data_IF_711079715438
#
_entry.id   IF_711079715438
#
_cell.length_a   1.000
_cell.length_b   1.000
_cell.length_c   1.000
_cell.angle_alpha   90.00
_cell.angle_beta   90.00
_cell.angle_gamma   90.00
#
_symmetry.space_group_name_H-M   'P 1'
#
loop_
_entity.id
_entity.type
_entity.pdbx_description
1 polymer ?
#
# COMPACT_ATOMS: atom_id res chain seq x y z
N UNK A 1 -17.94 -25.24 6.52
CA UNK A 1 -16.70 -24.59 4.66
C UNK A 1 -15.44 -24.56 5.29
N UNK A 2 -15.29 -25.53 4.17
CA UNK A 2 -13.82 -25.74 4.35
C UNK A 2 -12.74 -24.66 4.59
N UNK A 3 -11.26 -24.60 5.23
CA UNK A 3 -10.64 -23.20 5.53
C UNK A 3 -10.22 -22.89 4.63
N UNK A 4 -9.57 -23.45 3.06
CA UNK A 4 -9.41 -22.77 1.64
C UNK A 4 -10.58 -21.78 1.26
N UNK A 5 -11.70 -22.72 1.49
CA UNK A 5 -12.67 -21.85 0.72
C UNK A 5 -13.42 -20.76 1.54
N UNK A 6 -13.17 -20.84 2.53
CA UNK A 6 -13.31 -19.49 3.29
C UNK A 6 -12.16 -18.41 2.96
N UNK A 7 -10.79 -18.67 3.23
CA UNK A 7 -10.15 -17.97 2.56
C UNK A 7 -10.26 -17.72 1.25
N UNK A 8 -10.64 -18.09 0.42
CA UNK A 8 -11.21 -17.70 -1.38
C UNK A 8 -12.34 -16.47 -1.01
N UNK A 9 -12.93 -16.71 -0.15
CA UNK A 9 -14.18 -15.68 0.03
C UNK A 9 -14.26 -14.57 0.58
N UNK A 10 -13.15 -15.06 1.44
CA UNK A 10 -12.26 -13.50 1.97
C UNK A 10 -11.50 -12.89 1.04
N UNK A 11 -10.70 -13.25 0.22
CA UNK A 11 -10.41 -12.71 -0.96
C UNK A 11 -11.10 -11.91 -1.88
N UNK A 12 -12.27 -12.63 -2.05
CA UNK A 12 -13.20 -12.34 -2.88
C UNK A 12 -14.05 -10.94 -2.74
N UNK A 13 -14.17 -11.04 -1.10
CA UNK A 13 -14.86 -10.20 -0.58
C UNK A 13 -13.67 -8.44 -0.39
N UNK A 14 -12.32 -9.35 -0.31
CA UNK A 14 -11.52 -7.79 -0.78
C UNK A 14 -11.43 -7.30 -1.49
N UNK A 15 -11.42 -8.07 -2.80
CA UNK A 15 -11.39 -7.10 -4.38
C UNK A 15 -12.95 -6.55 -4.73
N UNK A 16 -14.31 -6.95 -4.21
CA UNK A 16 -15.09 -6.07 -3.84
C UNK A 16 -14.61 -5.00 -3.67
N UNK A 17 -14.38 -5.15 -2.04
CA UNK A 17 -14.52 -3.95 -1.09
C UNK A 17 -13.21 -2.92 -1.73
N UNK A 18 -12.42 -3.17 -2.67
CA UNK A 18 -11.17 -2.46 -3.46
C UNK A 18 -11.76 -1.74 -4.52
N UNK A 19 -12.74 -2.81 -5.21
CA UNK A 19 -13.63 -2.41 -6.40
C UNK A 19 -14.51 -1.31 -6.41
N UNK A 20 -15.23 -1.37 -5.29
CA UNK A 20 -16.35 -0.90 -4.95
C UNK A 20 -15.66 0.77 -4.56
N UNK A 21 -14.51 0.60 -3.44
CA UNK A 21 -13.96 1.66 -2.91
C UNK A 21 -13.52 2.72 -3.84
N UNK A 22 -13.09 1.61 -4.96
CA UNK A 22 -12.56 3.00 -6.23
C UNK A 22 -13.50 3.56 -6.76
N UNK A 23 -14.36 3.04 -7.27
CA UNK A 23 -15.65 3.63 -7.94
C UNK A 23 -16.62 4.42 -7.26
N UNK A 24 -16.60 4.59 -5.84
CA UNK A 24 -16.92 5.37 -4.99
C UNK A 24 -16.59 6.93 -4.51
N UNK A 25 -15.21 6.44 -4.80
CA UNK A 25 -13.63 7.39 -4.74
C UNK A 25 -13.84 8.57 -6.37
N UNK A 26 -14.15 7.95 -7.29
CA UNK A 26 -14.09 8.42 -8.54
C UNK A 26 -15.48 9.11 -8.39
N UNK A 27 -16.96 8.72 -7.94
CA UNK A 27 -18.21 9.33 -7.76
C UNK A 27 -17.74 10.56 -7.10
N UNK A 28 -17.35 10.46 -5.77
CA UNK A 28 -17.26 11.73 -4.27
C UNK A 28 -16.54 12.94 -4.94
N UNK A 29 -15.15 12.36 -5.71
CA UNK A 29 -14.61 13.42 -6.22
C UNK A 29 -15.41 14.24 -7.59
N UNK A 30 -16.02 13.44 -8.31
CA UNK A 30 -17.36 14.47 -9.28
C UNK A 30 -18.17 15.08 -8.65
N UNK A 31 -18.63 14.58 -7.66
CA UNK A 31 -19.78 15.02 -6.82
C UNK A 31 -19.19 16.11 -6.10
N UNK A 32 -18.24 16.06 -5.35
CA UNK A 32 -17.82 17.33 -4.44
C UNK A 32 -17.07 18.59 -5.31
N UNK A 33 -16.75 18.08 -6.61
CA UNK A 33 -16.00 19.04 -7.66
C UNK A 33 -17.72 20.25 -7.91
N UNK A 34 -18.67 19.75 -8.43
CA UNK A 34 -20.04 20.14 -8.79
C UNK A 34 -20.02 21.00 -7.73
N UNK A 35 -20.71 20.51 -6.24
CA UNK A 35 -21.23 20.79 -5.12
C UNK A 35 -20.41 21.89 -4.68
N UNK A 36 -19.41 21.94 -4.81
CA UNK A 36 -17.97 23.23 -4.66
C UNK A 36 -18.26 24.31 -5.86
N UNK A 37 -18.21 23.96 -6.83
CA UNK A 37 -18.02 24.92 -7.96
C UNK A 37 -19.78 25.52 -8.10
N UNK A 38 -20.91 25.18 -7.43
CA UNK A 38 -22.32 25.58 -7.03
C UNK A 38 -22.28 25.97 -5.77
N UNK A 39 -21.52 25.85 -5.23
CA UNK A 39 -21.20 26.58 -3.71
C UNK A 39 -20.44 28.13 -3.81
N UNK A 40 -19.29 28.08 -4.84
CA UNK A 40 -18.85 28.98 -4.58
C UNK A 40 -19.19 30.26 -5.93
N UNK A 41 -20.10 29.83 -6.95
CA UNK A 41 -21.13 30.46 -7.50
C UNK A 41 -21.96 31.42 -6.66
N UNK A 42 -22.89 30.97 -5.64
CA UNK A 42 -23.57 31.68 -5.02
C UNK A 42 -23.49 30.61 -3.44
N UNK A 43 -22.32 31.93 -2.89
CA UNK A 43 -22.04 31.53 -1.56
C UNK A 43 -23.24 31.49 -0.68
N UNK A 44 -24.31 31.80 -0.21
CA UNK A 44 -25.29 31.41 0.02
C UNK A 44 -26.09 30.21 0.34
N UNK A 45 -25.61 29.16 -0.74
CA UNK A 45 -26.17 28.43 -1.37
C UNK A 45 -25.66 27.05 -0.08
N UNK A 46 -26.70 27.27 1.48
CA UNK A 46 -26.45 26.31 2.11
C UNK A 46 -26.24 25.02 1.74
N UNK A 47 -27.29 24.68 0.81
CA UNK A 47 -27.39 23.08 0.58
C UNK A 47 -26.26 22.48 -0.36
N UNK A 48 -25.60 23.50 -0.80
CA UNK A 48 -24.37 23.01 -1.70
C UNK A 48 -23.17 23.39 -1.17
N UNK A 49 -23.03 23.98 0.14
CA UNK A 49 -22.17 24.31 0.46
C UNK A 49 -21.91 22.85 1.99
N UNK A 50 -22.93 22.12 2.24
CA UNK A 50 -23.20 20.95 2.85
C UNK A 50 -22.69 19.93 2.03
N UNK A 51 -23.49 19.77 0.77
CA UNK A 51 -23.02 18.52 0.23
C UNK A 51 -21.43 18.68 -0.23
N UNK A 52 -21.16 19.80 -0.63
CA UNK A 52 -19.56 19.69 -0.96
C UNK A 52 -18.68 19.04 -0.03
N UNK A 53 -18.83 19.53 1.38
CA UNK A 53 -18.53 18.97 2.84
C UNK A 53 -18.57 17.62 3.17
N UNK A 54 -19.97 16.98 3.00
CA UNK A 54 -20.19 15.66 3.56
C UNK A 54 -19.42 14.85 2.11
N UNK A 55 -19.59 15.52 1.02
CA UNK A 55 -18.88 14.25 -0.50
C UNK A 55 -17.15 14.79 0.17
N UNK A 56 -16.67 15.83 0.97
CA UNK A 56 -14.96 15.75 0.91
C UNK A 56 -15.01 14.64 2.07
N UNK A 57 -15.99 15.11 3.26
CA UNK A 57 -15.40 14.16 4.53
C UNK A 57 -15.20 13.04 4.32
N UNK A 58 -16.31 12.46 3.07
CA UNK A 58 -16.38 10.51 3.14
C UNK A 58 -15.48 10.10 2.01
N UNK A 59 -15.02 11.38 1.22
CA UNK A 59 -14.08 11.20 0.19
C UNK A 59 -12.58 10.74 0.75
N UNK A 60 -12.22 12.01 2.36
CA UNK A 60 -11.04 11.48 2.80
C UNK A 60 -11.05 10.81 3.59
N UNK A 61 -12.01 10.12 3.92
CA UNK A 61 -12.13 8.80 4.99
C UNK A 61 -11.96 7.77 4.45
N UNK A 62 -12.31 7.57 3.42
CA UNK A 62 -12.10 6.09 2.35
C UNK A 62 -10.56 6.04 1.93
N UNK A 63 -10.47 7.55 1.34
CA UNK A 63 -8.94 7.51 0.84
C UNK A 63 -7.71 7.23 2.10
N UNK A 64 -8.26 7.72 3.65
CA UNK A 64 -7.14 7.36 4.83
C UNK A 64 -7.43 6.10 5.56
N UNK A 65 -8.61 5.71 5.33
CA UNK A 65 -8.73 3.66 5.62
C UNK A 65 -8.22 2.97 5.36
N UNK A 66 -7.38 2.25 5.77
CA UNK A 66 -6.90 0.91 5.16
C UNK A 66 -7.96 -0.30 4.70
N UNK A 67 -7.79 -0.71 3.45
CA UNK A 67 -8.56 -1.80 2.74
C UNK A 67 -8.80 -2.85 4.16
N UNK A 68 -8.17 -3.60 4.80
CA UNK A 68 -8.11 -4.48 5.82
C UNK A 68 -9.30 -3.69 6.67
N UNK A 69 -9.20 -3.05 7.21
CA UNK A 69 -10.29 -2.11 8.37
C UNK A 69 -11.41 -1.96 7.27
N UNK A 70 -11.06 -1.07 6.45
CA UNK A 70 -12.86 -0.92 5.23
C UNK A 70 -13.68 -2.62 5.22
N UNK A 71 -12.87 -3.90 4.89
CA UNK A 71 -13.31 -4.63 4.91
C UNK A 71 -14.09 -5.65 6.53
N UNK A 72 -13.31 -5.17 7.46
CA UNK A 72 -13.90 -5.66 8.68
C UNK A 72 -15.12 -4.32 9.44
N UNK A 73 -15.21 -3.33 8.72
CA UNK A 73 -16.04 -2.17 9.21
C UNK A 73 -17.48 -2.37 7.97
N UNK A 74 -17.12 -3.02 7.07
CA UNK A 74 -18.28 -3.21 6.18
C UNK A 74 -19.31 -4.59 6.81
N UNK A 75 -18.21 -5.99 7.47
CA UNK A 75 -18.74 -6.59 8.42
C UNK A 75 -19.50 -6.37 9.16
N UNK A 76 -19.07 -5.57 9.85
CA UNK A 76 -19.84 -4.91 11.28
C UNK A 76 -20.94 -4.13 10.53
N UNK A 77 -20.95 -3.51 9.50
CA UNK A 77 -22.24 -2.94 9.03
C UNK A 77 -23.57 -3.29 9.54
N UNK A 78 -24.15 -2.05 10.43
CA UNK A 78 -25.90 -2.62 10.52
C UNK A 78 -26.22 -1.46 9.77
N UNK A 79 -27.33 -1.20 8.81
CA UNK A 79 -27.86 -1.00 8.44
C UNK A 79 -28.89 -0.24 9.39
N UNK A 80 -28.96 1.89 9.63
CA UNK A 80 -29.96 2.27 10.20
C UNK A 80 -30.66 2.68 9.04
N UNK A 81 -31.92 2.42 9.59
CA UNK A 81 -33.53 2.54 8.99
C UNK A 81 -33.75 3.87 8.85
N UNK A 82 -33.39 4.91 9.94
CA UNK A 82 -33.83 6.29 9.33
C UNK A 82 -33.05 6.90 8.36
N UNK A 83 -33.51 7.93 7.33
CA UNK A 83 -32.74 8.72 6.51
C UNK A 83 -31.70 9.89 7.30
N UNK A 84 -32.89 10.47 8.16
CA UNK A 84 -32.24 12.21 8.75
C UNK A 84 -31.83 11.04 9.88
N UNK A 85 -31.25 9.73 10.79
CA UNK A 85 -30.47 9.53 11.36
C UNK A 85 -29.26 9.05 10.78
N UNK A 86 -28.99 8.55 9.23
CA UNK A 86 -28.12 8.83 8.69
C UNK A 86 -27.23 9.79 8.13
N UNK A 87 -28.00 11.20 8.18
CA UNK A 87 -27.77 11.97 7.56
C UNK A 87 -26.54 12.45 8.91
N UNK A 88 -27.30 12.21 9.94
CA UNK A 88 -26.42 12.62 11.25
C UNK A 88 -25.46 12.04 12.17
N UNK A 89 -25.04 10.81 11.25
CA UNK A 89 -24.50 9.60 11.74
C UNK A 89 -23.04 10.27 11.48
N UNK A 90 -21.84 9.51 12.05
CA UNK A 90 -19.96 9.62 12.09
C UNK A 90 -20.07 9.40 10.38
N UNK A 91 -19.47 10.03 9.79
CA UNK A 91 -18.69 9.96 8.63
C UNK A 91 -18.18 8.17 8.48
N UNK A 92 -17.71 8.30 9.30
CA UNK A 92 -17.01 6.36 9.28
C UNK A 92 -18.43 5.51 8.93
N UNK A 93 -19.35 5.82 9.40
CA UNK A 93 -20.46 4.82 9.51
C UNK A 93 -21.26 5.30 7.87
N UNK A 94 -21.28 6.47 7.82
CA UNK A 94 -21.83 7.29 6.48
C UNK A 94 -21.16 6.86 5.28
N UNK A 95 -19.30 6.22 5.43
CA UNK A 95 -18.71 5.60 4.32
C UNK A 95 -19.23 4.78 4.03
N UNK A 96 -19.06 3.74 5.13
CA UNK A 96 -19.35 2.65 5.07
C UNK A 96 -20.66 1.71 4.28
N UNK A 97 -21.61 2.80 4.72
CA UNK A 97 -23.08 2.64 4.02
C UNK A 97 -23.08 2.96 2.51
N UNK A 98 -22.23 4.17 2.22
CA UNK A 98 -22.19 4.22 0.92
C UNK A 98 -21.59 2.70 -0.07
N UNK A 99 -20.55 1.95 0.79
CA UNK A 99 -19.84 0.80 0.18
C UNK A 99 -20.81 -0.17 0.03
N UNK A 100 -21.61 -0.47 1.11
CA UNK A 100 -23.00 -1.45 0.99
C UNK A 100 -24.31 -1.19 0.09
N UNK A 101 -24.00 -0.05 -0.31
CA UNK A 101 -25.34 0.71 -1.52
C UNK A 101 -24.84 -0.29 -2.81
N UNK A 102 -23.14 -0.74 -2.93
CA UNK A 102 -22.79 -1.43 -4.47
C UNK A 102 -24.13 -3.03 -4.17
N UNK A 103 -24.27 -2.96 -5.51
CA UNK A 103 -25.20 -4.48 -5.48
C UNK A 103 -24.28 -5.61 -5.85
N UNK A 104 -22.74 -5.51 -6.39
CA UNK A 104 -22.12 -6.69 -6.05
C UNK A 104 -21.63 -6.91 -4.99
N UNK A 105 -21.39 -6.38 -4.38
CA UNK A 105 -20.92 -6.55 -2.77
C UNK A 105 -22.09 -6.86 -1.67
N UNK A 106 -23.26 -6.15 -1.90
CA UNK A 106 -24.46 -6.26 -1.10
C UNK A 106 -24.86 -8.44 -1.59
N UNK A 107 -24.66 -8.18 -2.67
CA UNK A 107 -25.00 -9.51 -3.40
C UNK A 107 -23.82 -10.80 -2.66
N UNK A 108 -22.76 -10.42 -2.58
CA UNK A 108 -21.75 -11.54 -1.77
C UNK A 108 -21.75 -11.62 -0.86
N UNK A 109 -21.89 -10.10 0.44
CA UNK A 109 -22.43 -10.50 2.12
C UNK A 109 -23.37 -11.00 1.77
N UNK A 110 -24.58 -10.89 1.17
CA UNK A 110 -25.88 -12.00 2.08
C UNK A 110 -25.53 -13.51 1.35
N UNK A 111 -24.75 -13.39 0.58
CA UNK A 111 -24.02 -15.19 -0.50
C UNK A 111 -23.62 -15.50 1.18
N UNK A 112 -22.26 -14.65 1.91
CA UNK A 112 -21.92 -15.14 2.57
C UNK A 112 -22.69 -15.69 4.07
N UNK A 113 -23.58 -14.76 4.00
CA UNK A 113 -24.47 -15.01 4.99
C UNK A 113 -25.01 -15.99 5.26
N UNK A 114 -26.04 -16.34 4.02
CA UNK A 114 -26.18 -17.60 3.87
C UNK A 114 -25.69 -19.12 3.60
N UNK A 115 -24.64 -18.96 3.31
CA UNK A 115 -23.76 -20.18 3.67
C UNK A 115 -23.11 -20.47 4.86
N UNK A 116 -23.15 -19.00 5.49
CA UNK A 116 -22.25 -19.08 7.06
C UNK A 116 -23.25 -19.36 8.17
N UNK A 117 -24.03 -18.91 8.00
CA UNK A 117 -25.21 -18.73 8.96
C UNK A 117 -25.22 -17.74 9.80
N UNK A 118 -26.19 -17.72 10.99
CA UNK A 118 -25.25 -16.88 11.73
C UNK A 118 -24.19 -16.52 12.60
N UNK A 119 -24.00 -15.72 13.19
CA UNK A 119 -22.25 -15.84 13.30
C UNK A 119 -21.45 -15.73 12.25
N UNK A 120 -21.55 -15.71 10.70
CA UNK A 120 -20.86 -15.70 9.65
C UNK A 120 -19.68 -14.42 9.63
N UNK A 121 -20.52 -13.22 9.96
CA UNK A 121 -19.39 -11.88 10.13
C UNK A 121 -18.52 -12.28 10.84
N UNK A 122 -18.43 -12.69 12.48
CA UNK A 122 -17.47 -12.71 13.56
C UNK A 122 -16.56 -13.86 13.16
N UNK A 123 -17.11 -14.96 12.52
CA UNK A 123 -16.05 -16.04 11.87
C UNK A 123 -14.95 -16.12 10.50
N UNK A 124 -15.92 -14.34 9.89
CA UNK A 124 -14.90 -14.16 8.59
C UNK A 124 -13.73 -13.22 9.30
N UNK A 125 -14.31 -12.42 10.48
CA UNK A 125 -13.22 -11.15 10.98
C UNK A 125 -12.48 -12.08 11.63
N UNK A 126 -12.21 -13.37 12.46
CA UNK A 126 -11.53 -13.99 12.72
C UNK A 126 -10.56 -14.83 12.06
N UNK A 127 -10.98 -14.76 10.64
CA UNK A 127 -10.06 -15.59 9.83
C UNK A 127 -9.70 -13.86 9.17
N UNK A 128 -10.05 -13.11 9.05
CA UNK A 128 -8.83 -11.72 8.62
C UNK A 128 -7.74 -11.84 9.53
N UNK A 129 -7.74 -11.91 11.03
CA UNK A 129 -7.54 -11.65 11.91
C UNK A 129 -6.10 -12.63 11.89
N UNK A 130 -6.66 -13.89 11.98
CA UNK A 130 -5.61 -15.04 11.66
C UNK A 130 -4.81 -14.82 10.39
N UNK A 131 -5.13 -14.71 9.54
CA UNK A 131 -4.99 -14.14 7.83
C UNK A 131 -3.53 -13.36 8.28
N UNK A 132 -3.61 -12.32 8.78
CA UNK A 132 -3.16 -10.86 9.30
C UNK A 132 -1.37 -11.50 9.76
N UNK A 133 -1.80 -11.84 10.93
CA UNK A 133 -1.38 -12.62 11.97
C UNK A 133 0.13 -13.59 11.54
N UNK A 134 -0.65 -14.44 10.36
CA UNK A 134 0.13 -15.37 9.73
C UNK A 134 1.25 -14.27 8.70
N UNK A 135 0.54 -13.70 8.02
CA UNK A 135 1.40 -12.75 6.87
C UNK A 135 2.50 -11.84 7.60
N UNK A 136 2.62 -11.10 9.12
CA UNK A 136 2.98 -10.64 9.55
C UNK A 136 4.40 -11.37 10.37
N UNK A 137 4.16 -12.96 10.85
CA UNK A 137 5.31 -13.76 11.17
C UNK A 137 6.00 -14.46 10.32
N UNK A 138 5.29 -14.48 8.84
CA UNK A 138 6.42 -14.39 7.40
C UNK A 138 7.57 -13.71 7.36
N UNK A 139 6.70 -12.29 7.19
CA UNK A 139 7.69 -11.30 6.85
C UNK A 139 8.69 -10.84 8.18
N UNK A 140 8.45 -11.50 9.27
CA UNK A 140 9.40 -10.98 10.31
C UNK A 140 10.70 -12.19 9.96
N UNK A 141 9.83 -13.82 9.59
CA UNK A 141 11.02 -14.75 9.60
C UNK A 141 11.76 -14.37 8.34
N UNK A 142 11.26 -13.23 7.20
CA UNK A 142 12.21 -13.32 6.00
C UNK A 142 12.89 -12.05 6.51
N UNK A 143 12.71 -10.97 7.08
CA UNK A 143 13.61 -10.49 7.70
C UNK A 143 14.91 -11.08 8.11
N UNK A 144 14.29 -11.57 9.42
CA UNK A 144 15.49 -12.28 9.92
C UNK A 144 16.89 -13.52 8.83
N UNK A 145 15.90 -14.08 8.01
CA UNK A 145 16.51 -14.65 7.24
C UNK A 145 17.78 -13.50 6.02
N UNK A 146 17.46 -12.32 6.04
CA UNK A 146 18.44 -11.51 5.28
C UNK A 146 18.74 -10.96 5.77
N UNK A 147 18.72 -10.58 7.12
CA UNK A 147 19.61 -10.29 8.20
C UNK A 147 20.82 -10.99 8.15
N UNK A 148 20.27 -12.35 8.19
CA UNK A 148 21.67 -13.75 8.73
C UNK A 148 22.29 -13.93 7.20
N UNK A 149 21.73 -13.90 6.14
CA UNK A 149 22.39 -13.90 5.00
C UNK A 149 23.66 -12.84 4.74
N UNK A 150 23.18 -11.51 5.39
CA UNK A 150 24.26 -10.40 5.28
C UNK A 150 24.92 -10.64 6.07
N UNK A 151 25.30 -10.85 7.29
CA UNK A 151 26.14 -11.14 7.95
C UNK A 151 26.30 -12.35 7.93
N UNK A 152 26.21 -13.18 7.08
CA UNK A 152 27.21 -14.39 6.80
C UNK A 152 28.11 -13.96 5.79
N UNK A 153 27.87 -12.95 4.88
CA UNK A 153 28.25 -12.25 3.80
C UNK A 153 29.40 -11.32 4.18
N UNK A 154 29.18 -10.44 5.45
CA UNK A 154 30.41 -9.77 5.61
C UNK A 154 31.73 -10.65 6.29
N UNK A 155 30.99 -11.78 7.13
CA UNK A 155 31.92 -11.97 7.74
C UNK A 155 32.77 -13.50 6.66
N UNK A 156 32.15 -13.36 5.58
CA UNK A 156 33.01 -14.62 4.19
C UNK A 156 33.65 -13.41 3.87
N UNK A 157 33.72 -12.10 3.81
CA UNK A 157 34.59 -10.86 2.80
C UNK A 157 35.68 -10.64 4.27
N UNK A 158 35.78 -10.61 5.44
CA UNK A 158 36.34 -10.54 6.45
C UNK A 158 36.95 -11.76 6.49
N UNK A 159 37.13 -12.81 6.27
CA UNK A 159 37.59 -13.88 5.81
C UNK A 159 38.44 -14.30 5.33
N UNK A 160 38.15 -13.76 3.95
CA UNK A 160 38.70 -13.28 2.76
C UNK A 160 40.47 -11.95 2.60
N UNK A 161 40.04 -11.44 3.73
CA UNK A 161 40.45 -9.95 3.64
C UNK A 161 41.37 -10.74 4.77
N UNK A 162 41.31 -11.05 5.42
CA UNK A 162 42.05 -11.67 6.31
C UNK A 162 43.37 -12.93 6.09
N UNK A 163 43.20 -13.52 4.96
CA UNK A 163 43.28 -14.76 4.54
C UNK A 163 44.37 -13.90 3.40
N UNK A 164 44.01 -12.55 2.49
CA UNK A 164 45.03 -12.43 1.69
C UNK A 164 46.05 -11.21 2.70
N UNK A 165 45.96 -10.80 3.85
CA UNK A 165 46.58 -10.20 4.39
C UNK A 165 48.29 -11.07 4.83
N UNK A 166 47.32 -12.42 5.47
CA UNK A 166 48.69 -13.10 5.42
C UNK A 166 49.13 -13.68 4.87
N UNK A 167 49.16 -13.53 3.35
CA UNK A 167 49.79 -13.87 2.28
C UNK A 167 50.95 -12.79 1.93
N UNK A 168 50.29 -11.92 2.64
CA UNK A 168 51.31 -10.82 2.15
C UNK A 168 52.74 -10.67 2.74
N UNK A 169 52.69 -11.26 4.17
CA UNK A 169 53.95 -11.83 4.96
C UNK A 169 54.88 -12.50 4.80
N UNK A 170 54.76 -13.09 3.58
CA UNK A 170 56.02 -14.34 4.02
C UNK A 170 56.79 -13.24 2.00
N UNK A 171 56.96 -12.41 1.74
CA UNK A 171 57.69 -11.66 0.59
C UNK A 171 58.47 -10.84 0.90
N UNK A 172 59.43 -10.65 1.54
CA UNK A 172 60.20 -9.38 2.48
C UNK A 172 61.70 -9.71 3.04
N UNK A 173 62.55 -10.56 1.90
CA UNK A 173 63.96 -10.83 2.49
C UNK A 173 64.92 -10.81 1.34
N UNK A 174 64.78 -9.86 0.36
CA UNK A 174 66.09 -9.64 0.04
C UNK A 174 66.75 -7.86 0.15
N UNK A 175 67.65 -7.05 0.71
CA UNK A 175 68.12 -5.88 0.17
C UNK A 175 68.97 -5.94 -0.54
N UNK A 176 68.62 -4.79 -1.86
CA UNK A 176 69.60 -4.56 -2.56
C UNK A 176 70.06 -3.27 -3.02
N UNK A 177 71.19 -2.90 -2.28
CA UNK A 177 71.84 -1.59 -1.89
C UNK A 177 71.35 -0.34 -3.07
N UNK A 178 72.10 0.87 -2.03
CA UNK A 178 72.19 2.32 -2.75
C UNK A 178 72.97 2.74 -3.81
N UNK A 179 72.46 4.15 -4.45
CA UNK A 179 73.47 5.06 -4.81
C UNK A 179 72.28 5.80 -5.77
N UNK A 180 72.28 7.18 -6.62
CA UNK A 180 72.68 8.21 -5.59
C UNK A 180 72.16 9.61 -6.65
N UNK A 181 71.53 10.51 -6.16
CA UNK A 181 71.60 12.43 -6.87
C UNK A 181 70.86 12.13 -7.84
N UNK A 182 70.34 13.15 -8.20
CA UNK A 182 70.01 14.38 -7.31
C UNK A 182 68.24 15.20 -8.43
N UNK A 183 67.60 16.65 -7.83
CA UNK A 183 66.78 16.81 -8.40
C UNK A 183 66.85 17.41 -9.66
N UNK A 184 65.58 17.97 -10.57
CA UNK A 184 65.14 18.81 -10.99
C UNK A 184 63.63 19.09 -11.76
N UNK A 185 62.72 19.99 -11.43
CA UNK A 185 61.54 20.70 -12.06
C UNK A 185 61.10 19.97 -13.18
N UNK A 186 59.95 20.55 -13.53
CA UNK A 186 58.48 21.02 -13.95
C UNK A 186 57.50 20.08 -14.86
N UNK A 187 56.46 21.23 -14.95
CA UNK A 187 55.37 20.77 -15.54
C UNK A 187 54.37 19.36 -16.16
N UNK A 188 53.27 18.83 -16.49
CA UNK A 188 52.44 19.58 -16.40
C UNK A 188 50.85 18.17 -16.31
N UNK A 189 49.68 18.57 -15.63
CA UNK A 189 48.50 17.79 -16.20
C UNK A 189 48.71 16.15 -16.33
N UNK A 190 47.33 15.57 -15.61
CA UNK A 190 45.97 16.16 -15.93
C UNK A 190 45.00 15.30 -14.98
N UNK A 191 43.88 15.30 -13.91
CA UNK A 191 42.71 14.72 -13.93
C UNK A 191 43.07 13.46 -12.59
N UNK A 192 42.29 13.81 -11.72
CA UNK A 192 41.19 13.87 -10.72
C UNK A 192 40.87 12.79 -10.65
N UNK A 193 41.00 12.15 -9.37
CA UNK A 193 39.69 12.19 -8.81
C UNK A 193 39.66 10.98 -6.85
N UNK A 194 39.74 11.52 -5.64
CA UNK A 194 39.35 11.84 -4.55
C UNK A 194 39.42 10.26 -3.78
N UNK A 195 40.10 10.28 -2.84
CA UNK A 195 39.81 9.22 -1.95
C UNK A 195 39.54 10.22 -0.14
N UNK A 196 38.17 9.71 -0.02
CA UNK A 196 37.87 9.52 1.18
C UNK A 196 38.44 10.64 2.54
N UNK A 197 37.10 10.77 3.15
CA UNK A 197 37.06 11.43 4.71
C UNK A 197 35.51 10.98 5.21
N UNK A 198 35.87 9.98 5.52
CA UNK A 198 34.54 9.55 6.62
C UNK A 198 34.65 10.23 8.17
N UNK A 199 33.21 11.06 8.79
CA UNK A 199 33.16 11.17 9.42
C UNK A 199 32.10 10.67 10.14
N UNK A 200 31.76 9.90 10.91
CA UNK A 200 30.74 9.35 11.22
C UNK A 200 30.13 9.81 12.34
N UNK A 201 28.75 10.62 12.68
CA UNK A 201 28.08 10.64 13.75
C UNK A 201 26.87 10.33 13.90
N UNK A 202 26.96 9.06 14.94
CA UNK A 202 26.01 8.47 15.34
C UNK A 202 25.10 9.24 16.30
N UNK A 203 23.46 9.60 15.86
CA UNK A 203 22.58 9.60 16.83
C UNK A 203 21.66 8.69 16.52
N UNK A 204 20.88 8.15 17.28
CA UNK A 204 19.35 7.57 17.22
C UNK A 204 18.42 8.26 17.21
N UNK A 205 17.79 8.17 16.51
CA UNK A 205 15.87 8.08 16.56
C UNK A 205 15.29 7.39 16.00
N UNK A 206 14.33 6.76 16.85
CA UNK A 206 13.10 6.22 17.35
C UNK A 206 12.55 6.62 15.88
N UNK A 207 11.65 6.00 15.66
CA UNK A 207 10.06 5.43 15.27
C UNK A 207 9.77 6.34 14.08
N UNK A 208 9.74 6.10 13.27
CA UNK A 208 8.60 5.66 11.97
C UNK A 208 8.92 5.45 10.92
N UNK A 209 7.97 3.86 10.39
CA UNK A 209 8.11 3.23 9.05
C UNK A 209 7.14 3.06 8.99
N UNK A 210 6.91 4.06 8.04
CA UNK A 210 5.21 3.71 7.19
C UNK A 210 5.10 2.73 6.70
N UNK A 211 4.02 2.14 7.17
CA UNK A 211 3.78 0.62 6.28
C UNK A 211 2.95 0.81 4.90
N UNK A 212 3.91 1.10 3.75
CA UNK A 212 4.22 1.21 2.30
C UNK A 212 3.64 -0.24 1.93
N UNK A 213 2.04 -0.44 2.23
CA UNK A 213 0.91 -0.87 1.59
C UNK A 213 1.65 -0.86 -0.06
N UNK A 214 2.91 -1.75 -0.72
CA UNK A 214 2.88 -1.94 -2.21
C UNK A 214 1.99 -2.40 -2.74
N UNK A 215 0.38 -1.55 -3.17
CA UNK A 215 -0.04 -2.33 -4.22
C UNK A 215 0.35 -1.99 -5.58
N UNK A 216 0.89 -1.55 -5.80
CA UNK A 216 1.28 -1.97 -7.36
C UNK A 216 0.79 -2.48 -8.36
N UNK A 217 -0.52 -1.69 -9.26
CA UNK A 217 -0.34 -1.88 -10.39
C UNK A 217 0.10 -3.59 -11.28
N UNK A 218 -1.32 -4.20 -11.76
CA UNK A 218 -0.84 -5.01 -13.08
C UNK A 218 -1.70 -4.09 -14.09
N UNK A 219 -1.02 -3.99 -14.98
CA UNK A 219 -1.78 -3.41 -16.28
C UNK A 219 -3.06 -4.32 -16.54
N UNK A 220 -4.31 -4.36 -16.66
CA UNK A 220 -5.44 -4.84 -17.22
C UNK A 220 -5.46 -4.37 -18.46
N UNK A 221 -4.82 -4.86 -19.53
CA UNK A 221 -5.45 -4.59 -20.59
C UNK A 221 -6.51 -5.18 -21.35
N UNK A 222 -7.72 -4.62 -21.40
CA UNK A 222 -9.04 -4.72 -21.57
C UNK A 222 -9.28 -3.96 -23.07
N UNK A 223 -8.87 -5.04 -23.87
CA UNK A 223 -9.91 -5.26 -25.56
C UNK A 223 -11.11 -4.50 -25.15
N UNK A 224 -11.27 -3.62 -26.04
CA UNK A 224 -12.81 -2.93 -26.29
C UNK A 224 -13.17 -3.38 -27.12
N UNK A 225 -13.75 -4.49 -27.50
CA UNK A 225 -14.63 -4.95 -28.46
C UNK A 225 -16.26 -3.68 -28.80
N UNK A 226 -15.98 -2.88 -29.56
CA UNK A 226 -17.31 -2.07 -30.51
C UNK A 226 -18.14 -3.05 -31.10
N UNK A 227 -19.40 -2.88 -30.47
CA UNK A 227 -20.22 -3.41 -31.60
C UNK A 227 -21.47 -2.64 -31.16
N UNK A 228 -21.99 -1.60 -31.85
CA UNK A 228 -23.07 -0.64 -31.91
C UNK A 228 -23.06 -0.70 -33.25
N UNK A 229 -24.22 -1.23 -33.70
CA UNK A 229 -25.42 -1.09 -34.63
C UNK A 229 -26.30 -1.76 -35.24
N UNK A 230 -28.00 -1.48 -34.81
CA UNK A 230 -28.83 -2.27 -35.68
C UNK A 230 -30.25 -0.92 -35.13
N UNK A 231 -29.64 -0.46 -36.10
CA UNK A 231 -31.21 0.63 -36.26
C UNK A 231 -32.24 -0.54 -36.70
N UNK A 232 -33.62 0.37 -36.07
CA UNK A 232 -34.98 -0.81 -36.71
C UNK A 232 -36.01 0.21 -35.79
N UNK A 233 -36.61 0.62 -37.06
CA UNK A 233 -37.91 1.76 -37.56
C UNK A 233 -39.12 1.05 -36.65
N UNK A 234 -40.14 2.01 -35.85
CA UNK A 234 -41.72 2.02 -36.39
C UNK A 234 -42.02 3.31 -35.61
N UNK A 235 -42.03 4.22 -36.43
CA UNK A 235 -43.83 4.44 -37.32
C UNK A 235 -44.77 4.78 -35.94
N UNK A 236 -45.01 5.62 -35.63
CA UNK A 236 -46.56 6.70 -35.50
C UNK A 236 -46.54 8.27 -35.53
#
# INVERSE_FOLDING_TARGET
MDSIKLIKEINTLHTHVKATRSHIIRKLTRDNKFWADKAALNSSNRRAKRKAETSKAILNHLKKVPLSVLVEEVLRYEPIKDEASLQSAPVAYRSIARLVEDEKLDHHLKSLESQLGADSNSMIIDALKKKSAIKSSAIKKQRKERITIALERKQKRLQKELKKKDQSKQNTSVPQQLEGAEPDSAQETDEECNQTALVYNSHGSEDDSEELNEDQDETAESDDEEESDQQSKEIH
#
